data_IF_763432176852
#
_entry.id   IF_763432176852
#
_cell.length_a   1.000
_cell.length_b   1.000
_cell.length_c   1.000
_cell.angle_alpha   90.00
_cell.angle_beta   90.00
_cell.angle_gamma   90.00
#
_symmetry.space_group_name_H-M   'P 1'
#
loop_
_entity.id
_entity.type
_entity.pdbx_description
1 polymer ?
#
# COMPACT_ATOMS: atom_id res chain seq x y z
N UNK A 1 9.33 4.67 10.91
CA UNK A 1 7.83 5.56 11.19
C UNK A 1 7.44 6.38 10.64
N UNK A 2 5.91 6.62 10.48
CA UNK A 2 5.67 7.95 9.77
C UNK A 2 4.98 8.69 10.73
N UNK A 3 4.95 9.91 10.50
CA UNK A 3 4.29 11.00 11.47
C UNK A 3 3.30 11.14 10.86
N UNK A 4 2.78 11.11 9.59
CA UNK A 4 1.84 11.99 8.37
C UNK A 4 1.13 10.40 7.89
N UNK A 5 -0.04 10.52 7.19
CA UNK A 5 -0.53 9.46 6.20
C UNK A 5 0.48 9.00 5.22
N UNK A 6 0.32 10.43 4.68
CA UNK A 6 1.54 10.64 3.39
C UNK A 6 2.65 10.53 3.35
N UNK A 7 3.23 10.23 4.31
CA UNK A 7 4.42 9.54 4.25
C UNK A 7 4.73 8.20 4.29
N UNK A 8 3.40 7.41 4.51
CA UNK A 8 3.51 6.12 4.37
C UNK A 8 3.80 5.39 3.16
N UNK A 9 4.48 4.64 3.06
CA UNK A 9 4.98 3.89 1.28
C UNK A 9 5.02 2.79 1.65
N UNK A 10 5.18 2.05 0.69
CA UNK A 10 5.05 0.48 0.53
C UNK A 10 6.75 -0.04 -0.36
N UNK A 11 7.55 1.58 -0.47
CA UNK A 11 8.74 1.89 -1.35
C UNK A 11 9.61 1.04 -0.54
N UNK A 12 10.91 0.40 -0.57
CA UNK A 12 11.75 -0.21 0.26
C UNK A 12 12.81 -0.45 -1.52
N UNK A 13 14.00 0.52 -0.98
CA UNK A 13 15.46 0.10 -1.40
C UNK A 13 16.48 -0.20 0.02
N UNK A 14 17.23 -1.12 -0.54
CA UNK A 14 18.33 -2.01 -0.12
C UNK A 14 19.39 -1.79 -1.04
N UNK A 15 20.82 -2.08 -0.41
CA UNK A 15 21.96 -1.83 -1.33
C UNK A 15 22.15 -1.14 -2.28
N UNK A 16 21.23 0.10 -2.56
CA UNK A 16 21.20 1.07 -3.94
C UNK A 16 20.10 0.29 -4.70
N UNK A 17 19.36 -0.36 -4.49
CA UNK A 17 18.23 -1.47 -5.92
C UNK A 17 17.13 -0.87 -5.02
N UNK A 18 15.99 -0.47 -5.73
CA UNK A 18 14.52 -0.64 -4.68
C UNK A 18 13.55 -1.80 -5.21
N UNK A 19 14.45 -2.76 -4.45
CA UNK A 19 13.86 -4.02 -4.33
C UNK A 19 11.99 -3.65 -4.36
N UNK A 20 11.18 -3.03 -3.73
CA UNK A 20 10.01 -2.70 -3.86
C UNK A 20 9.50 -1.64 -4.22
N UNK A 21 8.98 -1.10 -5.65
CA UNK A 21 9.00 0.02 -5.84
C UNK A 21 7.62 0.40 -5.81
N UNK A 22 6.91 1.52 -5.46
CA UNK A 22 5.62 1.77 -5.44
C UNK A 22 5.19 2.15 -6.84
N UNK A 23 3.99 1.88 -7.53
CA UNK A 23 3.24 2.38 -8.38
C UNK A 23 2.06 3.46 -7.90
N UNK A 24 1.84 3.38 -6.84
CA UNK A 24 0.41 3.64 -6.68
C UNK A 24 -0.09 3.54 -5.06
N UNK A 25 -0.88 4.63 -4.50
CA UNK A 25 -1.27 4.27 -3.64
C UNK A 25 -2.25 5.39 -2.99
N UNK A 26 -3.27 4.66 -2.17
CA UNK A 26 -4.59 5.35 -2.28
C UNK A 26 -5.42 4.68 -0.95
N UNK A 27 -6.05 5.77 -0.03
CA UNK A 27 -6.53 5.74 1.42
C UNK A 27 -7.55 5.58 1.00
N UNK A 28 -7.66 4.29 1.85
CA UNK A 28 -9.71 3.89 2.21
C UNK A 28 -9.62 4.16 2.71
N UNK A 29 -9.49 4.43 4.19
CA UNK A 29 -9.90 5.08 5.58
C UNK A 29 -8.72 5.83 6.32
N UNK A 30 -9.49 6.79 6.46
CA UNK A 30 -8.22 7.65 7.74
C UNK A 30 -8.67 7.86 8.76
N UNK A 31 -7.97 8.26 10.48
CA UNK A 31 -7.91 8.32 11.20
C UNK A 31 -7.19 7.70 12.65
N UNK A 32 -7.62 7.55 13.68
CA UNK A 32 -6.82 6.56 14.56
C UNK A 32 -6.51 5.34 13.76
N UNK A 33 -6.98 4.91 13.34
CA UNK A 33 -6.96 3.56 12.19
C UNK A 33 -7.32 3.91 10.84
N UNK A 34 -5.60 3.69 9.95
CA UNK A 34 -5.92 4.20 8.58
C UNK A 34 -5.54 2.89 7.89
N UNK A 35 -6.40 2.84 7.12
CA UNK A 35 -5.71 1.93 5.85
C UNK A 35 -5.42 2.67 4.35
N UNK A 36 -4.30 2.08 4.16
CA UNK A 36 -4.15 2.28 2.78
C UNK A 36 -4.27 0.96 1.66
N UNK A 37 -4.31 0.78 0.18
CA UNK A 37 -4.01 0.33 -0.50
C UNK A 37 -3.05 0.69 -1.72
N UNK A 38 -1.81 -0.30 -1.66
CA UNK A 38 -0.99 0.34 -2.09
C UNK A 38 -0.48 -1.07 -3.94
N UNK A 39 -0.60 -0.18 -4.81
CA UNK A 39 0.18 -0.92 -6.25
C UNK A 39 1.67 -0.75 -6.49
N UNK A 40 2.26 -2.24 -6.54
CA UNK A 40 3.98 -1.76 -6.34
C UNK A 40 4.68 -3.28 -7.25
N UNK A 41 5.76 -3.14 -7.38
CA UNK A 41 6.41 -4.17 -8.22
C UNK A 41 7.28 -4.13 -7.05
N UNK A 42 8.48 -5.69 -7.43
CA UNK A 42 9.50 -6.27 -6.83
C UNK A 42 10.23 -6.42 -7.66
N UNK A 43 11.60 -6.42 -8.01
CA UNK A 43 13.24 -6.59 -8.06
C UNK A 43 12.70 -8.02 -8.20
N UNK A 44 13.48 -8.53 -9.33
CA UNK A 44 13.54 -10.02 -9.35
C UNK A 44 15.42 -9.84 -9.24
N UNK A 45 16.13 -10.29 -8.31
CA UNK A 45 17.10 -10.13 -8.55
C UNK A 45 18.04 -11.20 -9.51
N UNK A 46 17.09 -12.17 -9.61
CA UNK A 46 18.16 -13.18 -10.47
C UNK A 46 17.40 -13.09 -11.94
N UNK A 47 16.86 -12.33 -12.61
CA UNK A 47 16.28 -11.99 -13.81
C UNK A 47 16.84 -10.75 -14.22
N UNK A 48 17.29 -9.47 -13.19
CA UNK A 48 17.63 -8.02 -13.09
C UNK A 48 16.24 -7.19 -13.68
N UNK A 49 14.86 -7.70 -13.61
CA UNK A 49 13.51 -7.14 -14.14
C UNK A 49 12.68 -6.70 -12.62
N UNK A 50 11.64 -5.67 -13.41
CA UNK A 50 10.41 -6.12 -12.40
C UNK A 50 9.73 -6.55 -12.57
N UNK A 51 8.84 -7.50 -11.29
CA UNK A 51 7.46 -8.31 -11.89
C UNK A 51 6.39 -7.85 -12.11
N UNK A 52 5.66 -8.61 -12.37
CA UNK A 52 4.00 -8.00 -12.46
C UNK A 52 3.79 -6.92 -11.53
N UNK A 53 2.75 -6.12 -11.22
CA UNK A 53 2.23 -5.37 -10.66
C UNK A 53 1.34 -6.36 -9.80
N UNK A 54 1.58 -5.94 -8.66
CA UNK A 54 0.96 -6.63 -6.92
C UNK A 54 0.40 -5.29 -6.26
N UNK A 55 -0.66 -6.03 -5.32
CA UNK A 55 -1.52 -5.14 -4.52
C UNK A 55 -0.90 -5.49 -2.93
N UNK A 56 -1.36 -4.18 -2.29
CA UNK A 56 -1.34 -4.80 -0.72
C UNK A 56 -2.43 -3.50 -0.24
N UNK A 57 -3.04 -4.18 0.83
CA UNK A 57 -3.79 -3.20 1.54
C UNK A 57 -3.21 -3.38 3.07
N UNK A 58 -2.32 -2.77 3.80
CA UNK A 58 -1.98 -2.17 4.85
C UNK A 58 -2.70 -1.25 5.80
N UNK A 59 -2.92 -1.97 6.65
CA UNK A 59 -3.98 -1.68 8.25
C UNK A 59 -2.82 -1.03 9.01
N UNK A 60 -2.90 0.91 9.31
CA UNK A 60 -1.89 1.05 10.36
C UNK A 60 -3.02 1.72 11.23
N UNK A 61 -2.46 1.81 12.65
CA UNK A 61 -3.23 2.14 14.03
C UNK A 61 -1.78 3.77 14.30
N UNK A 62 -2.45 4.51 14.58
CA UNK A 62 -1.65 5.80 15.12
C UNK A 62 -1.94 5.70 16.57
N UNK A 63 -0.36 5.34 17.22
CA UNK A 63 0.08 5.93 18.45
C UNK A 63 0.68 7.05 18.72
N UNK A 64 0.90 7.68 20.01
CA UNK A 64 1.51 8.98 20.14
C UNK A 64 2.52 9.18 19.23
N UNK A 65 1.06 9.53 18.30
CA UNK A 65 1.73 10.08 16.75
C UNK A 65 2.55 9.58 15.67
N UNK A 66 2.68 8.46 16.00
CA UNK A 66 3.29 7.34 15.40
C UNK A 66 2.43 6.01 14.38
N UNK A 67 2.12 6.02 13.33
CA UNK A 67 1.76 5.06 12.41
C UNK A 67 2.46 3.49 12.49
N UNK A 68 1.63 2.48 13.09
CA UNK A 68 2.30 1.24 13.26
C UNK A 68 1.48 0.30 12.75
N UNK A 69 1.71 -0.75 11.67
CA UNK A 69 1.50 -1.60 11.04
C UNK A 69 0.77 -2.80 11.67
N UNK A 70 -0.65 -3.12 11.21
CA UNK A 70 -0.91 -4.14 11.73
C UNK A 70 -1.27 -5.56 10.50
N UNK A 71 -0.92 -6.62 11.25
CA UNK A 71 -1.18 -7.73 10.16
C UNK A 71 -2.74 -8.03 9.78
N UNK A 72 -3.63 -7.79 10.17
CA UNK A 72 -4.83 -8.33 9.90
C UNK A 72 -5.81 -7.00 10.12
N UNK A 73 -6.69 -6.97 9.33
CA UNK A 73 -7.64 -5.99 8.94
C UNK A 73 -8.98 -6.87 8.16
N UNK A 74 -9.94 -6.50 8.77
CA UNK A 74 -11.42 -6.72 8.05
C UNK A 74 -12.13 -5.49 6.97
N UNK A 75 -12.73 -5.76 5.84
CA UNK A 75 -13.37 -4.92 5.48
C UNK A 75 -14.79 -4.85 5.77
N UNK A 76 -14.78 -3.53 6.49
CA UNK A 76 -16.06 -3.58 7.66
C UNK A 76 -17.47 -2.65 7.47
N UNK A 77 -17.06 -2.25 5.78
CA UNK A 77 -18.16 -1.63 5.58
C UNK A 77 -18.70 -2.22 3.96
N UNK A 78 -19.85 -2.18 3.29
CA UNK A 78 -20.12 -2.13 2.16
C UNK A 78 -19.61 -1.20 1.12
N UNK A 79 -19.32 0.00 1.53
CA UNK A 79 -18.69 1.33 0.86
C UNK A 79 -17.25 1.13 1.16
N UNK A 80 -16.25 0.26 1.85
CA UNK A 80 -14.74 0.21 1.68
C UNK A 80 -14.59 -0.93 0.79
N UNK A 81 -15.56 -2.05 0.76
CA UNK A 81 -15.63 -3.00 -0.27
C UNK A 81 -15.54 -2.29 -1.60
N UNK A 82 -16.38 -1.35 -2.29
CA UNK A 82 -17.15 -0.82 -3.21
C UNK A 82 -15.59 -0.05 -3.54
N UNK A 83 -14.86 0.64 -2.68
CA UNK A 83 -13.46 1.22 -2.70
C UNK A 83 -12.40 0.80 -3.63
N UNK A 84 -12.74 -0.09 -2.72
CA UNK A 84 -11.36 -1.16 -3.27
C UNK A 84 -11.45 -1.24 -4.47
N UNK A 85 -13.03 -2.13 -5.10
CA UNK A 85 -13.05 -2.41 -6.38
C UNK A 85 -12.94 -1.23 -7.18
N UNK A 86 -13.54 -0.58 -6.90
CA UNK A 86 -13.32 0.95 -7.84
C UNK A 86 -11.54 1.23 -8.11
N UNK A 87 -11.05 1.74 -6.91
CA UNK A 87 -9.55 1.48 -7.25
C UNK A 87 -8.63 0.42 -8.14
N UNK A 88 -9.19 -0.52 -7.72
CA UNK A 88 -8.60 -1.94 -8.25
C UNK A 88 -9.10 -1.90 -9.91
N UNK A 89 -10.13 -2.12 -10.54
CA UNK A 89 -10.48 -1.59 -11.52
C UNK A 89 -10.27 -0.25 -12.37
N UNK A 90 -10.00 0.34 -11.82
CA UNK A 90 -9.45 1.74 -12.02
C UNK A 90 -7.84 1.55 -12.65
N UNK A 91 -7.28 0.61 -11.74
CA UNK A 91 -5.45 0.81 -11.79
C UNK A 91 -5.43 -0.39 -12.63
N UNK A 92 -6.59 -2.01 -12.89
CA UNK A 92 -6.43 -2.75 -13.69
C UNK A 92 -6.87 -2.38 -15.28
N UNK A 93 -7.57 -1.02 -15.79
CA UNK A 93 -7.42 -0.30 -16.57
C UNK A 93 -6.50 0.91 -16.95
N UNK A 94 -5.20 1.16 -16.49
CA UNK A 94 -4.22 1.95 -16.57
C UNK A 94 -3.54 1.13 -17.37
N UNK A 95 -3.42 0.05 -17.73
CA UNK A 95 -2.72 -1.11 -18.25
C UNK A 95 -2.89 -0.78 -19.81
#
# INVERSE_FOLDING_TARGET
MSETIDSLTIAFTEDGVEKIKELGKEVLSKGAWTTIIFRYQEWNAAKQIYSAPKFAIRRYQKRNDQYWLKSKFAISSPDQAQKIIDILTKWLEDN
#
